data_IF_585031602644
#
_entry.id   IF_585031602644
#
_cell.length_a   1.000
_cell.length_b   1.000
_cell.length_c   1.000
_cell.angle_alpha   90.00
_cell.angle_beta   90.00
_cell.angle_gamma   90.00
#
_symmetry.space_group_name_H-M   'P 1'
#
loop_
_entity.id
_entity.type
_entity.pdbx_description
1 polymer ?
#
# COMPACT_ATOMS: atom_id res chain seq x y z
N UNK A 1 23.40 13.17 -34.17
CA UNK A 1 22.93 12.02 -33.80
C UNK A 1 22.97 11.60 -32.54
N UNK A 2 22.13 12.25 -31.33
CA UNK A 2 22.16 11.41 -30.12
C UNK A 2 21.58 10.31 -29.90
N UNK A 3 22.23 9.23 -29.32
CA UNK A 3 21.55 8.16 -28.62
C UNK A 3 20.73 7.94 -27.90
N UNK A 4 19.49 8.19 -28.18
CA UNK A 4 18.10 8.27 -27.25
C UNK A 4 18.45 6.93 -26.33
N UNK A 5 18.83 6.78 -25.34
CA UNK A 5 19.27 5.86 -24.47
C UNK A 5 17.16 5.59 -23.79
N UNK A 6 17.04 4.71 -24.31
CA UNK A 6 15.54 3.81 -23.79
C UNK A 6 15.82 3.28 -22.57
N UNK A 7 15.68 4.06 -21.58
CA UNK A 7 16.08 4.07 -20.23
C UNK A 7 14.47 2.65 -20.05
N UNK A 8 15.24 1.60 -20.24
CA UNK A 8 14.07 0.14 -19.59
C UNK A 8 14.03 0.26 -18.70
N UNK A 9 13.11 1.13 -18.28
CA UNK A 9 12.64 0.79 -16.70
C UNK A 9 12.08 -0.55 -16.58
N UNK A 10 12.88 -1.37 -15.57
CA UNK A 10 12.29 -2.37 -15.19
C UNK A 10 10.92 -2.71 -15.17
N UNK A 11 10.12 -3.69 -15.72
CA UNK A 11 9.06 -4.31 -15.69
C UNK A 11 8.13 -3.60 -14.31
N UNK A 12 7.71 -2.34 -14.17
CA UNK A 12 7.12 -1.47 -12.95
C UNK A 12 6.02 -2.81 -12.69
N UNK A 13 6.22 -3.28 -11.35
CA UNK A 13 5.56 -3.71 -10.77
C UNK A 13 4.12 -3.51 -10.73
N UNK A 14 3.25 -4.29 -11.00
CA UNK A 14 1.54 -3.66 -11.43
C UNK A 14 1.05 -3.02 -10.22
N UNK A 15 1.85 -3.48 -9.53
CA UNK A 15 0.79 -2.59 -8.02
C UNK A 15 1.38 -1.09 -8.23
N UNK A 16 2.90 -0.73 -8.45
CA UNK A 16 3.72 0.85 -8.16
C UNK A 16 2.50 1.26 -9.13
N UNK A 17 2.66 0.85 -10.61
CA UNK A 17 1.68 1.35 -11.87
C UNK A 17 0.21 1.65 -11.39
N UNK A 18 -0.41 0.16 -10.38
CA UNK A 18 -1.32 1.54 -9.72
C UNK A 18 -1.88 2.16 -8.71
N UNK A 19 -0.88 2.42 -7.94
CA UNK A 19 -0.43 3.52 -6.85
C UNK A 19 -0.25 4.62 -7.38
N UNK A 20 0.86 4.76 -8.70
CA UNK A 20 0.99 5.94 -9.16
C UNK A 20 -0.26 6.59 -9.37
N UNK A 21 -1.07 5.96 -9.97
CA UNK A 21 -3.07 6.42 -10.61
C UNK A 21 -3.47 7.44 -9.35
N UNK A 22 -4.09 8.59 -9.66
CA UNK A 22 -4.62 9.28 -9.12
C UNK A 22 -6.12 8.21 -8.21
N UNK A 23 -6.24 7.84 -7.17
CA UNK A 23 -6.55 6.58 -6.91
C UNK A 23 -7.31 7.52 -5.50
N UNK A 24 -8.76 7.11 -5.29
CA UNK A 24 -9.30 7.11 -3.85
C UNK A 24 -9.11 6.76 -3.14
N UNK A 25 -9.25 6.87 -1.81
CA UNK A 25 -9.34 6.25 -0.24
C UNK A 25 -10.32 4.87 -0.47
N UNK A 26 -11.23 4.50 -0.82
CA UNK A 26 -11.77 3.28 -1.25
C UNK A 26 -10.86 2.38 -2.09
N UNK A 27 -10.50 3.22 -3.21
CA UNK A 27 -9.53 2.35 -4.04
C UNK A 27 -8.11 1.43 -3.55
N UNK A 28 -7.73 2.41 -2.62
CA UNK A 28 -6.34 2.01 -1.51
C UNK A 28 -6.54 0.82 -0.98
N UNK A 29 -7.93 0.86 -0.15
CA UNK A 29 -7.94 0.08 0.94
C UNK A 29 -8.18 -1.49 0.11
N UNK A 30 -8.54 -1.66 -1.36
CA UNK A 30 -8.65 -2.75 -1.69
C UNK A 30 -7.72 -3.27 -2.12
N UNK A 31 -6.67 -2.19 -2.51
CA UNK A 31 -5.57 -2.66 -2.91
C UNK A 31 -4.81 -3.41 -1.46
N UNK A 32 -5.13 -2.70 -0.99
CA UNK A 32 -4.38 -3.51 0.24
C UNK A 32 -4.88 -4.41 0.84
N UNK A 33 -5.97 -5.12 0.67
CA UNK A 33 -6.93 -6.24 0.73
C UNK A 33 -7.93 -5.72 1.95
N UNK A 34 -8.19 -4.58 2.01
CA UNK A 34 -8.96 -4.45 3.28
C UNK A 34 -10.59 -4.77 2.70
N UNK A 35 -11.63 -5.09 3.19
CA UNK A 35 -12.95 -5.57 2.50
C UNK A 35 -13.72 -4.48 2.58
N UNK A 36 -14.53 -3.99 0.99
CA UNK A 36 -15.39 -3.00 1.05
C UNK A 36 -16.67 -3.33 1.74
N UNK A 37 -16.69 -4.40 3.40
CA UNK A 37 -18.19 -3.53 3.92
C UNK A 37 -17.29 -2.90 4.86
N UNK A 38 -18.39 -1.67 4.98
CA UNK A 38 -18.10 -1.00 6.33
C UNK A 38 -17.25 -1.38 7.70
N UNK A 39 -17.53 -2.87 7.53
CA UNK A 39 -17.15 -3.21 9.14
C UNK A 39 -15.31 -3.46 8.84
N UNK A 40 -14.92 -3.45 7.65
CA UNK A 40 -13.56 -3.69 7.25
C UNK A 40 -12.99 -2.50 7.36
N UNK A 41 -13.62 -1.78 6.98
CA UNK A 41 -12.82 -0.46 6.73
C UNK A 41 -13.00 0.06 8.09
N UNK A 42 -14.09 0.13 8.50
CA UNK A 42 -13.85 0.39 10.00
C UNK A 42 -12.41 -0.05 10.81
N UNK A 43 -12.52 -1.42 11.60
CA UNK A 43 -11.59 -1.96 11.77
C UNK A 43 -10.54 -1.79 11.32
N UNK A 44 -9.87 -1.28 9.96
CA UNK A 44 -8.55 -0.66 9.79
C UNK A 44 -8.33 0.71 10.08
N UNK A 45 -9.14 1.75 10.05
CA UNK A 45 -9.36 3.21 10.59
C UNK A 45 -9.11 3.12 12.36
N UNK A 46 -10.22 2.24 12.87
CA UNK A 46 -9.94 1.92 14.34
C UNK A 46 -8.59 1.15 14.68
N UNK A 47 -7.63 0.74 13.96
CA UNK A 47 -6.48 0.17 14.29
C UNK A 47 -5.66 1.00 13.70
N UNK A 48 -5.64 1.61 12.95
CA UNK A 48 -4.84 2.82 12.39
C UNK A 48 -4.98 4.04 13.97
N UNK A 49 -5.52 4.05 14.04
CA UNK A 49 -5.76 5.31 15.38
C UNK A 49 -5.35 5.12 16.32
N UNK A 50 -5.52 3.44 16.94
CA UNK A 50 -4.64 3.26 18.24
C UNK A 50 -3.32 3.13 18.08
N UNK A 51 -2.69 2.61 16.92
CA UNK A 51 -1.06 2.98 16.76
C UNK A 51 -0.53 3.62 16.05
N UNK A 52 -1.06 4.85 15.84
CA UNK A 52 -0.67 6.27 15.24
C UNK A 52 -1.48 7.63 16.50
N UNK A 53 -1.45 7.63 17.62
CA UNK A 53 -2.02 8.18 18.21
C UNK A 53 -1.77 9.91 18.01
N UNK A 54 -0.90 10.43 17.69
CA UNK A 54 -0.46 11.76 17.41
C UNK A 54 -0.41 11.87 16.06
N UNK A 55 -0.68 11.33 14.85
CA UNK A 55 -0.79 11.79 13.68
C UNK A 55 -1.36 10.52 12.58
N UNK A 56 -2.60 10.78 13.14
CA UNK A 56 -3.71 9.99 12.46
C UNK A 56 -4.33 10.82 11.68
N UNK A 57 -3.60 11.42 10.42
CA UNK A 57 -4.13 11.80 8.92
C UNK A 57 -5.11 10.86 8.32
N UNK A 58 -5.96 11.75 6.96
CA UNK A 58 -5.71 10.92 6.21
C UNK A 58 -4.91 10.61 5.12
N UNK A 59 -3.19 11.83 5.34
CA UNK A 59 -2.58 11.36 4.37
C UNK A 59 -1.90 10.64 5.18
N UNK A 60 -1.38 10.04 6.46
CA UNK A 60 -0.50 9.21 6.59
C UNK A 60 -1.55 7.67 6.50
N UNK A 61 -3.11 7.68 6.82
CA UNK A 61 -3.41 6.48 6.84
C UNK A 61 -3.53 5.40 5.00
N UNK A 62 -3.36 6.76 4.11
CA UNK A 62 -3.18 6.58 2.44
C UNK A 62 -2.18 6.10 2.71
N UNK A 63 -1.08 6.51 3.28
CA UNK A 63 0.42 6.27 3.12
C UNK A 63 0.52 4.60 3.90
N UNK A 64 -0.12 4.44 4.60
CA UNK A 64 -0.47 2.84 5.56
C UNK A 64 -1.23 2.01 4.16
N UNK A 65 -1.95 2.44 3.65
CA UNK A 65 -2.69 1.68 3.10
C UNK A 65 -1.91 1.08 1.88
N UNK A 66 -1.09 2.25 1.16
CA UNK A 66 0.00 2.04 -0.21
C UNK A 66 1.14 1.21 0.74
N UNK A 67 1.67 1.17 1.76
CA UNK A 67 2.47 0.01 2.03
C UNK A 67 2.07 -1.15 2.48
N UNK A 68 0.50 -1.41 2.89
CA UNK A 68 -0.14 -2.68 2.81
C UNK A 68 -0.54 -3.14 1.70
N UNK A 69 -0.47 -2.54 0.82
CA UNK A 69 -0.70 -3.06 -0.86
C UNK A 69 0.73 -3.43 -1.38
N UNK A 70 1.23 -3.12 -1.18
CA UNK A 70 2.77 -3.45 -1.64
C UNK A 70 3.37 -4.59 -0.69
N UNK A 71 2.88 -4.79 0.82
CA UNK A 71 3.44 -6.09 1.46
C UNK A 71 2.47 -7.16 0.63
N UNK A 72 1.08 -6.92 0.38
CA UNK A 72 0.55 -8.03 -0.52
C UNK A 72 0.89 -8.40 -1.73
N UNK A 73 1.24 -7.40 -2.66
CA UNK A 73 1.71 -7.42 -3.59
C UNK A 73 3.23 -8.48 -3.72
N UNK A 74 3.75 -8.37 -2.40
CA UNK A 74 5.22 -9.41 -2.55
C UNK A 74 6.07 -8.20 -2.68
N UNK A 75 6.17 -6.89 -2.28
CA UNK A 75 7.07 -6.17 -2.98
C UNK A 75 8.19 -5.32 -1.67
N UNK A 76 7.41 -5.71 -0.63
CA UNK A 76 8.22 -5.58 0.52
C UNK A 76 7.92 -6.93 1.79
N UNK A 77 9.37 -7.53 2.29
CA UNK A 77 9.29 -8.66 2.80
C UNK A 77 8.10 -8.51 3.79
N UNK A 78 7.40 -9.64 3.56
CA UNK A 78 6.56 -9.82 4.77
C UNK A 78 7.60 -10.04 5.99
N UNK A 79 7.07 -8.89 6.87
CA UNK A 79 8.42 -9.33 8.39
C UNK A 79 8.44 -10.77 8.52
N UNK A 80 9.61 -11.68 8.36
CA UNK A 80 9.26 -12.85 8.83
C UNK A 80 8.93 -13.13 10.41
N UNK A 81 7.52 -13.35 10.18
CA UNK A 81 7.08 -13.80 11.78
C UNK A 81 7.83 -15.33 11.33
N UNK A 82 8.68 -15.38 12.67
CA UNK A 82 9.85 -16.07 12.53
C UNK A 82 9.37 -17.68 12.16
N UNK A 83 10.20 -18.02 11.34
CA UNK A 83 10.48 -19.80 11.57
C UNK A 83 12.04 -19.51 11.99
N UNK A 84 11.88 -19.92 13.30
CA UNK A 84 13.08 -20.06 14.40
C UNK A 84 11.92 -21.16 15.63
N UNK A 85 12.93 -22.42 15.31
CA UNK A 85 12.66 -23.99 16.44
C UNK A 85 11.23 -23.93 16.37
#
# INVERSE_FOLDING_TARGET
MSRRRKNAQPPEHPIEAELRKPQTIGSLEVLAGIDRSEAGRKAFWERFRTITPAGASLDAGCAELRRLAREKAGLLPQGSIGAQT
#
